data_IF_985626138727
#
_entry.id   IF_985626138727
#
_cell.length_a   1.000
_cell.length_b   1.000
_cell.length_c   1.000
_cell.angle_alpha   90.00
_cell.angle_beta   90.00
_cell.angle_gamma   90.00
#
_symmetry.space_group_name_H-M   'P 1'
#
loop_
_entity.id
_entity.type
_entity.pdbx_description
1 polymer ?
#
# COMPACT_ATOMS: atom_id res chain seq x y z
N UNK A 1 -24.25 5.78 -11.99
CA UNK A 1 -24.54 5.37 -13.86
C UNK A 1 -25.28 4.01 -13.90
N UNK A 2 -24.38 3.07 -13.12
CA UNK A 2 -24.42 1.54 -13.49
C UNK A 2 -26.01 1.40 -12.66
N UNK A 3 -26.40 1.68 -11.42
CA UNK A 3 -27.38 1.42 -10.64
C UNK A 3 -28.46 2.30 -11.49
N UNK A 4 -28.75 3.27 -12.74
CA UNK A 4 -29.97 4.12 -12.93
C UNK A 4 -30.34 3.78 -14.50
N UNK A 5 -30.41 2.63 -14.76
CA UNK A 5 -30.11 2.12 -16.39
C UNK A 5 -30.86 0.61 -15.63
N UNK A 6 -31.58 -0.08 -17.42
CA UNK A 6 -31.93 -1.06 -17.33
C UNK A 6 -30.63 -1.83 -18.38
N UNK A 7 -29.74 -2.16 -18.09
CA UNK A 7 -28.71 -2.93 -18.61
C UNK A 7 -28.90 -4.10 -18.96
N UNK A 8 -28.45 -4.64 -20.55
CA UNK A 8 -28.71 -6.34 -20.29
C UNK A 8 -27.18 -6.64 -20.98
N UNK A 9 -26.71 -7.32 -20.26
CA UNK A 9 -25.15 -7.58 -21.08
C UNK A 9 -24.92 -8.97 -20.70
N UNK A 10 -25.83 -10.10 -21.49
CA UNK A 10 -26.06 -11.33 -21.66
C UNK A 10 -24.51 -12.06 -22.11
N UNK A 11 -23.71 -11.21 -22.87
CA UNK A 11 -22.95 -12.06 -23.74
C UNK A 11 -21.13 -11.26 -22.54
N UNK A 12 -21.75 -10.22 -21.89
CA UNK A 12 -19.93 -10.18 -21.09
C UNK A 12 -19.62 -11.04 -20.23
N UNK A 13 -18.43 -11.71 -20.89
CA UNK A 13 -17.72 -12.20 -19.44
C UNK A 13 -17.01 -11.23 -18.67
N UNK A 14 -16.90 -11.08 -17.38
CA UNK A 14 -16.28 -10.86 -16.25
C UNK A 14 -15.70 -11.24 -15.15
N UNK A 15 -14.67 -10.32 -14.73
CA UNK A 15 -13.93 -10.59 -13.49
C UNK A 15 -13.98 -9.04 -12.60
N UNK A 16 -13.58 -9.44 -11.59
CA UNK A 16 -13.68 -8.12 -10.67
C UNK A 16 -12.38 -8.34 -10.10
N UNK A 17 -11.42 -7.41 -9.91
CA UNK A 17 -10.47 -7.28 -8.32
C UNK A 17 -10.67 -6.15 -7.72
N UNK A 18 -10.85 -6.27 -6.59
CA UNK A 18 -11.14 -4.35 -6.09
C UNK A 18 -10.04 -4.67 -5.08
N UNK A 19 -9.56 -3.38 -5.12
CA UNK A 19 -8.38 -2.90 -4.63
C UNK A 19 -8.83 -2.21 -3.78
N UNK A 20 -8.32 -2.03 -2.31
CA UNK A 20 -8.93 -1.37 -1.06
C UNK A 20 -8.07 -1.38 -0.05
N UNK A 21 -8.01 -0.84 1.25
CA UNK A 21 -7.50 -1.23 2.53
C UNK A 21 -8.51 -1.23 3.84
N UNK A 22 -7.98 -1.92 4.08
CA UNK A 22 -9.12 -3.21 5.21
C UNK A 22 -9.32 -2.31 6.64
N UNK A 23 -8.87 -1.25 6.91
CA UNK A 23 -8.54 -0.15 7.94
C UNK A 23 -9.82 0.94 7.44
N UNK A 24 -10.58 0.78 6.57
CA UNK A 24 -11.82 1.53 6.43
C UNK A 24 -13.33 0.24 6.35
N UNK A 25 -14.08 0.82 6.51
CA UNK A 25 -15.38 -0.13 7.00
C UNK A 25 -15.69 -0.32 5.67
N UNK A 26 -16.00 0.25 4.86
CA UNK A 26 -16.11 0.07 3.61
C UNK A 26 -15.70 -0.50 2.66
N UNK A 27 -14.24 -1.25 2.96
CA UNK A 27 -13.26 -2.49 2.31
C UNK A 27 -13.89 -3.25 1.21
N UNK A 28 -13.02 -3.01 -0.31
CA UNK A 28 -13.64 -3.01 -1.30
C UNK A 28 -14.85 -3.50 -2.00
N UNK A 29 -16.20 -2.57 -0.96
CA UNK A 29 -17.44 -2.46 -0.90
C UNK A 29 -17.77 -2.34 -2.59
N UNK A 30 -17.33 -0.99 -3.41
CA UNK A 30 -17.28 -0.90 -4.44
C UNK A 30 -17.34 -2.14 -5.57
N UNK A 31 -15.72 -2.61 -5.07
CA UNK A 31 -16.00 -3.80 -6.30
C UNK A 31 -16.92 -5.05 -6.26
N UNK A 32 -17.25 -4.97 -5.04
CA UNK A 32 -18.88 -6.11 -4.50
C UNK A 32 -20.17 -5.59 -5.26
N UNK A 33 -20.43 -4.16 -4.97
CA UNK A 33 -21.25 -3.49 -5.85
C UNK A 33 -21.16 -4.08 -7.48
N UNK A 34 -20.09 -3.34 -7.78
CA UNK A 34 -19.90 -3.40 -9.34
C UNK A 34 -20.39 -5.12 -10.31
N UNK A 35 -19.36 -5.76 -9.18
CA UNK A 35 -19.74 -7.56 -9.53
C UNK A 35 -20.96 -7.94 -9.61
N UNK A 36 -21.97 -6.90 -8.31
CA UNK A 36 -23.26 -7.73 -8.45
C UNK A 36 -24.10 -7.42 -9.47
N UNK A 37 -23.55 -6.10 -9.81
CA UNK A 37 -24.57 -5.59 -10.66
C UNK A 37 -24.14 -5.99 -12.00
N UNK A 38 -22.83 -6.48 -12.27
CA UNK A 38 -22.61 -6.94 -13.86
C UNK A 38 -23.27 -8.45 -13.85
N UNK A 39 -23.52 -8.90 -12.68
CA UNK A 39 -24.53 -10.54 -12.60
C UNK A 39 -25.58 -10.43 -12.76
N UNK A 40 -26.21 -9.31 -11.90
CA UNK A 40 -27.72 -8.92 -12.47
C UNK A 40 -28.41 -8.48 -13.78
N UNK A 41 -27.42 -7.91 -14.57
CA UNK A 41 -27.26 -7.91 -16.02
C UNK A 41 -27.28 -8.54 -16.54
N UNK A 42 -26.81 -9.82 -16.39
CA UNK A 42 -27.24 -10.87 -17.06
C UNK A 42 -25.31 -11.65 -17.76
N UNK A 43 -24.31 -10.64 -16.89
CA UNK A 43 -22.60 -10.65 -17.27
C UNK A 43 -22.74 -12.20 -16.54
N UNK A 44 -21.54 -13.36 -16.85
CA UNK A 44 -20.93 -14.40 -17.22
C UNK A 44 -19.92 -13.83 -16.26
N UNK A 45 -19.69 -14.31 -14.67
CA UNK A 45 -18.15 -14.19 -14.07
C UNK A 45 -17.49 -15.49 -14.36
N UNK A 46 -16.06 -15.21 -14.77
CA UNK A 46 -15.44 -16.67 -15.41
C UNK A 46 -13.89 -16.48 -13.97
N UNK A 47 -13.87 -15.44 -13.11
CA UNK A 47 -13.44 -15.64 -12.30
C UNK A 47 -13.94 -15.01 -11.07
N UNK A 48 -13.77 -15.79 -10.11
CA UNK A 48 -14.75 -15.21 -8.52
C UNK A 48 -14.13 -13.31 -8.48
N UNK A 49 -14.77 -12.39 -7.04
CA UNK A 49 -14.58 -11.48 -7.45
C UNK A 49 -13.53 -11.57 -6.17
N UNK A 50 -12.05 -11.57 -6.51
CA UNK A 50 -10.82 -10.87 -5.69
C UNK A 50 -11.21 -9.38 -4.68
N UNK A 51 -10.49 -9.91 -3.61
CA UNK A 51 -10.42 -8.57 -2.65
C UNK A 51 -8.75 -8.34 -2.49
N UNK A 52 -8.30 -7.04 -2.08
CA UNK A 52 -7.02 -7.04 -2.32
C UNK A 52 -6.89 -5.89 -1.40
N UNK A 53 -5.99 -6.34 0.21
CA UNK A 53 -5.71 -5.44 0.94
C UNK A 53 -4.51 -4.72 0.69
N UNK A 54 -3.93 -3.30 1.01
CA UNK A 54 -3.41 -2.65 0.71
C UNK A 54 -1.58 -3.61 -0.14
N UNK A 55 -1.21 -4.41 0.51
CA UNK A 55 -0.48 -5.36 -0.10
C UNK A 55 -1.26 -6.60 -1.03
N UNK A 56 -0.96 -5.47 -2.15
CA UNK A 56 -2.07 -6.60 -3.12
C UNK A 56 -1.74 -6.97 -4.32
N UNK A 57 -0.47 -7.03 -4.26
CA UNK A 57 0.58 -7.67 -5.26
C UNK A 57 0.51 -9.04 -5.58
N UNK A 58 0.18 -9.85 -4.59
CA UNK A 58 0.53 -10.95 -4.72
C UNK A 58 -0.45 -11.62 -5.38
N UNK A 59 -1.61 -10.88 -4.33
CA UNK A 59 -3.38 -11.43 -4.72
C UNK A 59 -4.02 -10.95 -6.41
N UNK A 60 -3.37 -9.90 -6.68
CA UNK A 60 -4.13 -9.23 -7.98
C UNK A 60 -2.80 -10.23 -9.06
N UNK A 61 -1.87 -10.93 -9.30
CA UNK A 61 -0.79 -11.38 -9.80
C UNK A 61 -1.76 -12.87 -9.68
N UNK A 62 -2.10 -13.34 -8.46
CA UNK A 62 -2.49 -15.27 -8.47
C UNK A 62 -4.01 -14.64 -9.28
N UNK A 63 -4.99 -13.44 -9.27
CA UNK A 63 -6.51 -13.22 -9.63
C UNK A 63 -5.78 -13.80 -11.26
N UNK A 64 -5.11 -13.07 -11.88
CA UNK A 64 -4.59 -12.67 -12.67
C UNK A 64 -4.32 -13.80 -13.76
N UNK A 65 -3.43 -14.17 -13.61
CA UNK A 65 -3.31 -15.97 -13.51
C UNK A 65 -4.15 -16.58 -13.78
N UNK A 66 -5.17 -16.55 -13.02
CA UNK A 66 -6.84 -17.15 -13.19
C UNK A 66 -7.11 -17.20 -14.19
N UNK A 67 -7.82 -15.56 -14.41
CA UNK A 67 -8.25 -15.31 -15.26
C UNK A 67 -7.89 -15.47 -17.02
N UNK A 68 -6.24 -16.11 -16.79
CA UNK A 68 -5.79 -15.87 -18.21
C UNK A 68 -5.67 -17.67 -18.28
N UNK A 69 -5.68 -18.33 -17.51
CA UNK A 69 -5.92 -19.88 -17.59
C UNK A 69 -7.59 -20.04 -18.16
N UNK A 70 -8.41 -19.24 -17.58
CA UNK A 70 -9.78 -19.28 -17.87
C UNK A 70 -10.67 -19.30 -19.32
N UNK A 71 -9.64 -17.91 -19.99
CA UNK A 71 -9.47 -17.23 -21.23
C UNK A 71 -8.58 -18.25 -22.48
N UNK A 72 -7.83 -18.92 -22.15
CA UNK A 72 -7.05 -19.75 -22.47
C UNK A 72 -7.25 -21.01 -23.12
N UNK A 73 -8.26 -21.42 -22.01
CA UNK A 73 -9.24 -22.65 -22.11
C UNK A 73 -10.15 -22.56 -23.09
N UNK A 74 -10.97 -21.00 -23.54
CA UNK A 74 -11.83 -21.08 -24.26
C UNK A 74 -11.73 -20.16 -25.57
N UNK A 75 -10.24 -19.95 -26.00
CA UNK A 75 -10.20 -19.75 -27.25
C UNK A 75 -9.76 -21.17 -28.43
N UNK A 76 -10.64 -21.09 -29.52
CA UNK A 76 -9.63 -21.88 -30.49
C UNK A 76 -8.29 -21.44 -30.37
N UNK A 77 -7.83 -22.54 -31.14
CA UNK A 77 -5.84 -22.00 -31.44
C UNK A 77 -5.97 -21.61 -32.85
N UNK A 78 -6.23 -20.24 -32.50
CA UNK A 78 -5.45 -19.48 -33.84
C UNK A 78 -3.84 -18.78 -33.39
N UNK A 79 -2.99 -18.74 -34.32
CA UNK A 79 -1.87 -18.16 -33.55
C UNK A 79 -1.76 -17.08 -33.51
N UNK A 80 -1.66 -16.29 -32.73
CA UNK A 80 -1.48 -15.36 -31.82
C UNK A 80 -0.05 -14.69 -32.56
N UNK A 81 -0.17 -13.64 -32.74
CA UNK A 81 0.75 -12.27 -33.28
C UNK A 81 1.38 -11.95 -32.40
N UNK A 82 2.43 -12.32 -31.59
CA UNK A 82 3.43 -11.73 -30.94
C UNK A 82 2.86 -10.68 -30.37
N UNK A 83 2.18 -10.26 -28.86
CA UNK A 83 2.04 -9.07 -28.26
C UNK A 83 2.95 -8.19 -28.38
N UNK A 84 2.79 -7.29 -29.15
CA UNK A 84 4.06 -5.82 -29.31
C UNK A 84 4.44 -5.53 -28.13
N UNK A 85 5.23 -5.91 -27.37
CA UNK A 85 5.70 -5.56 -26.19
C UNK A 85 6.40 -3.65 -26.65
N UNK A 86 4.95 -3.14 -25.77
CA UNK A 86 5.00 -1.67 -25.87
C UNK A 86 6.91 -1.67 -24.59
N UNK A 87 7.36 -1.60 -25.09
CA UNK A 87 8.22 -1.11 -23.76
C UNK A 87 7.80 0.38 -22.88
N UNK A 88 7.32 -0.25 -21.79
CA UNK A 88 6.53 1.00 -20.87
C UNK A 88 8.41 1.33 -20.28
N UNK A 89 8.53 2.35 -21.20
CA UNK A 89 10.00 3.19 -20.57
C UNK A 89 9.93 3.36 -19.14
N UNK A 90 10.41 2.23 -18.35
CA UNK A 90 10.56 2.73 -16.52
C UNK A 90 10.60 4.08 -16.45
N UNK A 91 10.09 5.27 -16.43
CA UNK A 91 10.77 7.05 -15.98
C UNK A 91 11.30 5.98 -14.51
N UNK A 92 12.18 6.45 -14.40
CA UNK A 92 12.90 5.92 -12.72
C UNK A 92 12.00 7.09 -12.18
N UNK A 93 11.69 7.08 -10.74
CA UNK A 93 11.11 7.64 -9.78
C UNK A 93 11.97 8.85 -9.59
N UNK A 94 11.81 10.07 -10.04
CA UNK A 94 12.96 11.08 -9.71
C UNK A 94 12.77 11.87 -8.65
N UNK A 95 13.34 11.90 -7.25
CA UNK A 95 13.01 12.08 -6.30
C UNK A 95 13.51 13.64 -6.08
N UNK A 96 13.00 14.25 -5.27
CA UNK A 96 13.45 15.98 -5.16
C UNK A 96 13.45 16.47 -3.82
N UNK A 97 14.26 17.17 -3.40
CA UNK A 97 13.88 18.09 -1.64
C UNK A 97 13.18 18.87 -2.03
N UNK A 98 12.49 19.72 -0.80
CA UNK A 98 12.05 20.77 -0.88
C UNK A 98 11.96 21.18 0.95
N UNK A 99 11.53 22.38 0.55
CA UNK A 99 11.43 23.09 2.06
C UNK A 99 10.11 23.51 2.66
N UNK A 100 9.30 23.34 3.17
CA UNK A 100 7.85 23.62 3.63
C UNK A 100 8.08 24.80 4.89
N UNK A 101 7.49 25.83 3.87
CA UNK A 101 7.44 27.17 3.87
C UNK A 101 6.41 27.62 4.72
N UNK A 102 5.41 26.90 4.44
CA UNK A 102 3.94 27.21 5.17
C UNK A 102 3.20 25.61 5.71
N UNK A 103 2.69 25.87 6.52
CA UNK A 103 2.31 25.03 7.50
C UNK A 103 1.24 25.27 8.38
N UNK A 104 -0.20 25.05 8.02
CA UNK A 104 -1.09 26.40 8.72
C UNK A 104 -2.42 24.90 9.02
N UNK A 105 -2.80 24.42 10.03
CA UNK A 105 -4.10 24.11 10.77
C UNK A 105 -5.11 24.77 10.35
N UNK A 106 -6.38 24.32 9.50
CA UNK A 106 -6.99 24.85 8.62
C UNK A 106 -8.69 25.16 9.66
N UNK A 107 -8.42 23.71 10.44
CA UNK A 107 -9.44 23.67 11.50
C UNK A 107 -9.79 24.78 12.29
N UNK A 108 -10.85 25.20 12.68
CA UNK A 108 -11.46 25.99 14.16
C UNK A 108 -11.29 25.53 15.13
N UNK A 109 -10.99 26.23 16.64
CA UNK A 109 -10.80 25.65 17.74
C UNK A 109 -12.29 25.08 17.63
N UNK A 110 -11.77 23.93 18.86
CA UNK A 110 -12.84 23.34 19.00
C UNK A 110 -13.31 21.64 17.89
N UNK A 111 -12.67 22.01 17.21
CA UNK A 111 -12.62 20.46 15.70
C UNK A 111 -11.56 19.49 16.58
N UNK A 112 -12.22 18.40 16.49
CA UNK A 112 -11.15 17.30 17.14
C UNK A 112 -10.49 16.78 15.66
N UNK A 113 -10.61 17.14 14.20
CA UNK A 113 -9.62 16.77 13.34
C UNK A 113 -9.14 17.94 12.96
N UNK A 114 -7.59 17.79 12.04
CA UNK A 114 -6.67 18.71 11.72
C UNK A 114 -6.20 18.70 10.26
N UNK A 115 -6.63 19.47 9.62
CA UNK A 115 -6.19 19.78 8.25
C UNK A 115 -5.34 20.50 8.00
N UNK A 116 -4.75 20.56 7.24
CA UNK A 116 -3.16 21.23 7.08
C UNK A 116 -3.42 21.79 5.89
N UNK A 117 -2.95 23.56 5.46
CA UNK A 117 -2.26 23.44 4.10
C UNK A 117 -1.26 23.75 4.70
N UNK A 118 -0.25 23.03 3.53
CA UNK A 118 1.13 23.27 3.39
C UNK A 118 1.63 23.62 1.98
N UNK A 119 2.31 24.44 2.10
CA UNK A 119 3.21 24.97 0.80
C UNK A 119 4.42 24.30 0.85
N UNK A 120 5.01 23.56 0.04
CA UNK A 120 6.44 23.22 -0.09
C UNK A 120 6.99 23.86 -1.61
N UNK A 121 8.38 24.46 -1.51
CA UNK A 121 9.17 24.92 -2.77
C UNK A 121 10.15 23.70 -2.80
N UNK A 122 10.37 23.10 -3.68
CA UNK A 122 11.04 21.99 -4.66
C UNK A 122 12.51 22.84 -4.56
N UNK A 123 13.89 21.80 -4.55
CA UNK A 123 15.29 22.76 -4.50
C UNK A 123 15.48 22.97 -5.41
N UNK A 124 14.73 22.01 -6.38
CA UNK A 124 14.87 22.72 -8.26
C UNK A 124 13.34 22.47 -9.17
N UNK A 125 13.61 23.35 -10.25
CA UNK A 125 12.60 23.14 -10.77
C UNK A 125 11.89 21.26 -11.36
N UNK A 126 10.30 21.55 -10.23
CA UNK A 126 9.76 20.26 -10.98
C UNK A 126 8.91 20.57 -12.36
N UNK A 127 9.31 19.72 -13.35
CA UNK A 127 8.23 20.31 -14.64
C UNK A 127 7.04 18.97 -14.23
N UNK A 128 5.71 19.63 -14.32
CA UNK A 128 4.12 18.39 -13.96
C UNK A 128 3.40 19.27 -15.15
N UNK A 129 2.79 18.34 -15.44
CA UNK A 129 1.46 19.05 -16.37
C UNK A 129 -0.06 18.55 -15.24
N UNK A 130 -1.19 19.47 -15.44
CA UNK A 130 -2.46 19.29 -15.17
C UNK A 130 -2.61 17.78 -14.99
N UNK A 131 -3.13 17.43 -13.43
CA UNK A 131 -3.19 15.90 -13.00
C UNK A 131 -2.69 15.21 -12.61
N UNK A 132 -1.42 15.61 -12.48
CA UNK A 132 0.05 14.66 -12.32
C UNK A 132 -0.31 14.92 -10.23
N UNK A 133 0.06 14.49 -9.87
CA UNK A 133 0.27 13.54 -8.56
C UNK A 133 1.57 13.83 -7.85
N UNK A 134 1.85 14.51 -6.85
CA UNK A 134 3.06 14.10 -6.36
C UNK A 134 2.86 13.37 -4.80
N UNK A 135 4.14 12.41 -4.96
CA UNK A 135 4.46 11.26 -4.13
C UNK A 135 4.79 12.39 -3.04
N UNK A 136 4.32 12.08 -1.85
CA UNK A 136 5.60 12.49 -0.59
C UNK A 136 5.50 10.99 0.18
N UNK A 137 7.18 10.82 0.60
CA UNK A 137 7.45 9.93 0.86
C UNK A 137 7.90 10.12 2.82
N UNK A 138 6.93 10.07 3.67
CA UNK A 138 7.16 10.13 5.12
C UNK A 138 8.80 9.87 5.88
N UNK A 139 8.78 10.33 6.98
CA UNK A 139 9.67 9.56 7.89
C UNK A 139 8.77 9.28 9.17
N UNK A 140 9.25 8.08 9.70
CA UNK A 140 9.16 7.43 10.72
C UNK A 140 9.42 8.43 12.01
N UNK A 141 8.75 9.13 13.22
CA UNK A 141 8.86 9.83 14.01
C UNK A 141 9.99 9.52 14.88
N UNK A 142 11.05 9.88 15.06
CA UNK A 142 12.65 10.01 15.85
C UNK A 142 12.31 9.09 16.91
N UNK A 143 11.47 9.80 17.80
CA UNK A 143 11.52 9.55 19.27
C UNK A 143 10.60 8.10 19.18
N UNK A 144 10.16 7.52 18.21
CA UNK A 144 9.35 5.86 18.25
C UNK A 144 10.24 5.00 17.62
N UNK A 145 11.69 5.07 16.78
CA UNK A 145 12.67 4.42 16.63
C UNK A 145 13.15 4.63 17.92
N UNK A 146 13.87 5.92 18.34
CA UNK A 146 14.29 5.76 19.81
C UNK A 146 13.83 5.04 20.94
N UNK A 147 12.79 4.90 21.13
CA UNK A 147 12.23 3.55 21.88
C UNK A 147 11.85 2.57 21.56
N UNK A 148 11.93 1.76 19.96
CA UNK A 148 11.86 1.15 19.65
C UNK A 148 13.53 0.66 19.78
N UNK A 149 14.84 0.54 19.52
CA UNK A 149 16.00 0.58 19.86
C UNK A 149 16.15 0.37 21.31
N UNK A 150 16.16 1.33 22.40
CA UNK A 150 15.80 1.30 23.91
C UNK A 150 14.89 -0.04 24.11
N UNK A 151 14.08 -0.11 23.76
CA UNK A 151 12.98 -1.57 24.20
C UNK A 151 13.59 -2.65 23.98
N UNK A 152 14.22 -2.76 22.95
CA UNK A 152 14.89 -4.35 22.05
C UNK A 152 16.57 -4.35 22.57
N UNK A 153 17.15 -3.42 22.49
CA UNK A 153 18.69 -3.41 22.68
C UNK A 153 18.97 -3.71 21.38
N UNK A 154 18.63 -3.61 20.60
CA UNK A 154 19.24 -3.59 19.53
C UNK A 154 20.15 -2.35 19.09
N UNK A 155 21.61 -3.03 18.36
CA UNK A 155 22.05 -1.78 17.92
C UNK A 155 21.86 -1.02 17.04
N UNK A 156 21.84 0.11 17.13
CA UNK A 156 21.31 1.21 16.08
C UNK A 156 22.07 1.39 14.38
N UNK A 157 23.10 0.59 15.00
CA UNK A 157 24.13 0.88 13.81
C UNK A 157 23.97 -0.40 12.90
N UNK A 158 23.61 -1.58 13.46
CA UNK A 158 22.89 -3.14 12.67
C UNK A 158 22.94 -2.89 11.85
N UNK A 159 24.08 -3.83 10.37
CA UNK A 159 23.64 -3.52 9.28
C UNK A 159 22.56 -4.51 9.09
N UNK A 160 21.47 -4.88 8.35
CA UNK A 160 20.28 -5.59 8.14
C UNK A 160 19.82 -5.49 6.86
N UNK A 161 20.00 -6.69 6.06
CA UNK A 161 19.42 -6.71 4.75
C UNK A 161 18.07 -7.27 4.87
N UNK A 162 17.13 -6.25 3.98
CA UNK A 162 15.57 -6.49 3.71
C UNK A 162 15.64 -7.24 2.43
N UNK A 163 14.95 -7.57 1.70
CA UNK A 163 14.21 -8.17 0.55
C UNK A 163 14.36 -6.56 -0.24
N UNK A 164 14.41 -5.17 -0.07
CA UNK A 164 14.33 -4.33 -0.73
C UNK A 164 15.62 -3.19 -0.89
N UNK A 165 16.19 -3.72 0.47
CA UNK A 165 17.20 -2.69 1.07
C UNK A 165 17.98 -2.93 1.93
N UNK A 166 19.37 -2.60 2.05
CA UNK A 166 20.25 -3.54 3.16
C UNK A 166 20.66 -1.46 4.15
N UNK A 167 20.53 -1.56 5.37
CA UNK A 167 20.78 -0.33 5.83
C UNK A 167 21.11 -0.60 7.03
N UNK A 168 21.41 0.31 7.99
CA UNK A 168 21.45 0.59 9.72
C UNK A 168 19.92 -0.19 10.31
N UNK A 169 19.65 -0.37 11.37
CA UNK A 169 18.50 -0.47 11.82
C UNK A 169 17.76 0.81 12.16
N UNK A 170 18.21 1.66 12.48
CA UNK A 170 17.77 3.26 12.53
C UNK A 170 17.73 3.68 11.31
N UNK A 171 18.21 3.53 10.40
CA UNK A 171 18.14 4.03 9.08
C UNK A 171 16.88 3.65 8.47
N UNK A 172 16.59 2.39 8.63
CA UNK A 172 15.55 0.99 8.05
C UNK A 172 14.53 1.49 8.32
N UNK A 173 14.34 2.01 10.06
CA UNK A 173 13.24 2.40 10.87
C UNK A 173 12.47 3.60 10.91
N UNK A 174 13.73 4.23 9.49
CA UNK A 174 13.41 6.04 10.64
C UNK A 174 12.39 6.22 9.14
N UNK A 175 13.10 5.73 7.50
CA UNK A 175 13.18 6.23 6.55
C UNK A 175 12.51 5.15 5.51
N UNK A 176 12.57 3.88 5.76
CA UNK A 176 12.16 2.99 4.54
C UNK A 176 11.12 2.11 4.97
N UNK A 177 10.87 1.89 6.57
CA UNK A 177 10.05 0.67 6.77
C UNK A 177 9.24 1.31 7.56
N UNK A 178 7.62 0.89 7.46
CA UNK A 178 6.34 1.32 8.15
C UNK A 178 6.25 0.51 9.57
N UNK A 179 6.22 1.57 10.52
CA UNK A 179 6.27 0.94 11.66
C UNK A 179 4.96 1.20 12.52
N UNK A 180 4.08 2.04 11.74
CA UNK A 180 2.58 2.24 11.91
C UNK A 180 1.34 1.45 11.47
N UNK A 181 0.67 1.24 12.86
CA UNK A 181 -0.45 0.59 11.85
C UNK A 181 -0.41 -0.53 10.70
N UNK A 182 0.61 -2.03 11.54
CA UNK A 182 1.22 -3.25 10.99
C UNK A 182 -0.20 -3.81 10.28
N UNK A 183 0.18 -4.56 9.04
CA UNK A 183 -0.73 -5.13 8.67
C UNK A 183 -1.28 -6.59 9.31
N UNK A 184 -2.07 -6.81 9.37
CA UNK A 184 -2.43 -8.15 9.35
C UNK A 184 -1.44 -9.52 8.96
N UNK A 185 -0.86 -9.46 7.81
CA UNK A 185 -0.26 -10.12 7.58
C UNK A 185 0.99 -10.23 8.48
N UNK A 186 1.61 -9.26 8.63
CA UNK A 186 3.08 -8.73 9.50
C UNK A 186 2.98 -9.41 10.86
N UNK A 187 1.75 -9.06 11.53
CA UNK A 187 1.40 -9.55 13.09
C UNK A 187 1.27 -10.62 12.99
N UNK A 188 0.46 -11.49 11.88
CA UNK A 188 0.50 -12.71 11.66
C UNK A 188 1.83 -13.33 11.51
N UNK A 189 2.92 -12.66 10.89
CA UNK A 189 4.37 -13.23 10.50
C UNK A 189 4.90 -12.76 12.24
N UNK A 190 5.31 -11.89 12.68
CA UNK A 190 5.69 -11.72 14.22
C UNK A 190 5.01 -12.40 14.95
N UNK A 191 3.59 -12.92 15.12
CA UNK A 191 3.09 -13.92 16.18
C UNK A 191 3.98 -15.38 16.26
N UNK A 192 4.17 -15.40 14.71
CA UNK A 192 5.56 -17.15 14.44
C UNK A 192 6.88 -17.01 14.94
N UNK A 193 7.71 -15.66 14.94
CA UNK A 193 8.65 -14.85 14.90
C UNK A 193 8.98 -15.05 16.80
N UNK A 194 7.94 -14.54 17.40
CA UNK A 194 7.47 -14.98 18.61
C UNK A 194 7.50 -15.64 19.17
N UNK A 195 6.61 -16.92 19.00
CA UNK A 195 5.67 -17.72 19.40
C UNK A 195 4.79 -17.38 20.78
N UNK A 196 4.00 -16.14 19.97
CA UNK A 196 3.15 -15.97 21.36
C UNK A 196 1.73 -15.15 20.20
N UNK A 197 0.75 -16.25 21.17
CA UNK A 197 -0.69 -15.45 20.75
C UNK A 197 -1.32 -13.72 20.42
N UNK A 198 -1.35 -13.73 19.01
CA UNK A 198 -1.42 -12.17 19.25
C UNK A 198 -2.67 -12.14 18.80
N UNK A 199 -3.70 -11.47 19.07
CA UNK A 199 -5.06 -11.60 18.41
C UNK A 199 -4.85 -10.62 16.66
N UNK A 200 -5.97 -10.44 15.84
CA UNK A 200 -6.13 -10.00 14.70
C UNK A 200 -6.48 -9.10 14.53
N UNK A 201 -5.63 -7.60 15.23
CA UNK A 201 -5.62 -6.43 15.18
C UNK A 201 -4.59 -5.48 14.62
N UNK A 202 -4.65 -4.39 14.37
CA UNK A 202 -3.96 -3.38 14.16
C UNK A 202 -3.57 -2.77 15.33
N UNK A 203 -1.81 -2.32 15.08
CA UNK A 203 -1.03 -1.78 16.15
C UNK A 203 0.10 -1.18 15.40
N UNK A 204 0.35 -0.40 16.16
CA UNK A 204 2.27 0.21 15.94
C UNK A 204 2.99 -0.57 16.47
N UNK A 205 4.33 -1.09 15.74
CA UNK A 205 5.05 -1.80 16.08
C UNK A 205 5.61 -1.40 17.88
N UNK A 206 5.72 -0.57 17.88
CA UNK A 206 5.99 0.20 19.44
C UNK A 206 5.34 -0.24 20.34
N UNK A 207 3.70 -0.52 20.15
CA UNK A 207 2.61 -1.25 21.07
C UNK A 207 3.01 -2.56 21.34
N UNK A 208 2.99 -3.26 20.07
CA UNK A 208 3.14 -4.91 19.59
C UNK A 208 4.10 -5.15 20.21
N UNK A 209 5.48 -4.44 20.59
CA UNK A 209 6.64 -4.59 21.08
C UNK A 209 6.47 -4.62 22.78
N UNK A 210 5.77 -3.80 23.53
CA UNK A 210 5.23 -3.55 24.41
C UNK A 210 5.02 -4.19 25.19
N UNK A 211 3.40 -4.87 24.40
CA UNK A 211 2.62 -5.52 24.64
C UNK A 211 3.12 -7.06 24.70
N UNK A 212 4.02 -7.50 23.26
CA UNK A 212 4.64 -9.04 23.00
C UNK A 212 5.50 -8.63 22.88
N UNK A 213 6.32 -8.66 23.64
CA UNK A 213 7.98 -7.92 23.90
C UNK A 213 9.19 -9.62 23.00
N UNK A 214 9.40 -9.04 22.32
CA UNK A 214 10.62 -10.14 21.74
C UNK A 214 11.96 -10.27 22.79
N UNK A 215 12.32 -11.51 22.62
CA UNK A 215 13.56 -12.30 23.49
C UNK A 215 14.56 -11.73 23.66
N UNK A 216 14.89 -11.05 22.55
CA UNK A 216 16.33 -10.97 22.21
C UNK A 216 16.47 -9.81 20.62
N UNK A 217 17.67 -8.75 20.77
CA UNK A 217 17.70 -8.42 19.89
C UNK A 217 17.94 -9.03 18.00
N UNK A 218 18.27 -10.23 18.14
CA UNK A 218 17.76 -11.30 17.16
C UNK A 218 16.58 -11.36 16.58
N UNK A 219 15.50 -11.43 17.58
CA UNK A 219 14.33 -11.20 16.91
C UNK A 219 13.93 -10.50 16.28
N UNK A 220 14.09 -8.75 16.62
CA UNK A 220 13.84 -7.85 16.22
C UNK A 220 14.69 -7.69 14.93
N UNK A 221 15.62 -8.08 14.44
CA UNK A 221 16.12 -8.32 13.08
C UNK A 221 15.63 -8.82 12.35
N UNK A 222 14.52 -10.47 12.55
CA UNK A 222 13.79 -10.97 11.74
C UNK A 222 12.46 -10.18 11.30
N UNK A 223 12.33 -9.32 12.47
CA UNK A 223 10.65 -8.79 12.69
C UNK A 223 10.87 -7.24 11.83
N UNK A 224 12.01 -6.71 12.09
CA UNK A 224 12.31 -6.07 10.48
C UNK A 224 12.78 -6.00 9.11
N UNK A 225 13.10 -7.67 8.54
CA UNK A 225 12.75 -8.19 7.60
C UNK A 225 11.57 -8.32 7.06
N UNK A 226 10.43 -8.41 8.26
CA UNK A 226 9.34 -9.08 7.47
C UNK A 226 8.40 -7.45 7.67
N UNK A 227 8.67 -6.34 8.21
CA UNK A 227 8.12 -4.90 7.67
C UNK A 227 7.92 -4.70 6.19
N UNK A 228 6.59 -4.02 5.71
CA UNK A 228 6.46 -3.24 4.86
C UNK A 228 6.76 -2.18 4.49
N UNK A 229 7.22 -1.85 3.30
CA UNK A 229 8.27 -0.76 3.39
C UNK A 229 7.13 0.34 3.34
N UNK A 230 7.74 1.85 3.92
CA UNK A 230 6.68 2.83 3.79
C UNK A 230 6.23 3.42 2.26
N UNK A 231 4.88 2.88 1.98
CA UNK A 231 4.21 3.48 0.75
C UNK A 231 4.25 5.30 0.61
N UNK A 232 4.75 6.04 -0.25
CA UNK A 232 4.93 7.07 -0.83
C UNK A 232 2.98 7.63 -0.70
N UNK A 233 2.50 8.68 -0.21
CA UNK A 233 1.65 9.50 -0.52
C UNK A 233 1.25 9.93 -1.44
N UNK A 234 0.45 9.93 -2.32
CA UNK A 234 0.20 10.42 -3.46
C UNK A 234 -0.90 11.87 -2.59
N UNK A 235 -0.32 13.10 -3.72
CA UNK A 235 -1.26 14.28 -3.59
C UNK A 235 -1.35 14.80 -4.90
N UNK A 236 -2.47 14.85 -5.60
CA UNK A 236 -2.69 16.00 -6.52
C UNK A 236 -2.51 17.64 -6.75
N UNK A 237 -1.70 18.14 -7.30
CA UNK A 237 -1.42 19.08 -7.28
C UNK A 237 -2.08 20.49 -8.07
N UNK A 238 -2.50 21.25 -6.98
CA UNK A 238 -3.33 22.08 -7.20
C UNK A 238 -2.99 23.24 -7.77
N UNK A 239 -1.54 23.35 -7.78
CA UNK A 239 -0.65 25.02 -8.40
C UNK A 239 -0.28 24.63 -9.92
N UNK A 240 -0.89 25.94 -10.34
CA UNK A 240 -0.22 25.93 -12.02
C UNK A 240 1.08 25.66 -12.12
N UNK A 241 1.26 24.90 -13.28
CA UNK A 241 2.60 24.34 -13.91
C UNK A 241 3.40 26.08 -13.94
N UNK A 242 4.67 25.91 -13.43
CA UNK A 242 5.16 27.45 -13.90
C UNK A 242 5.66 27.53 -15.88
#
# INVERSE_FOLDING_TARGET
YIHQHELTLPNLKYSVLALGDSSYPLFCKTGEDVDTQLALFGGQRVVDLQRCDVDFESDAEQWFERVLSVLSLQSPTTPAEKPVTVAEKKIGKKYYTGTVVTNVNLNDRGSNKKTFHIEIIPDEIVAYEPGDALAIVPENKKWVVEKIIALTGINKNELIETAKKTGSADELLTKHLNICYLLSSVIKKYALITAQEIPDTRMDLLDLLRIYPVKNAMQLVEIIKILSPIAPRLYSISSSPP
#
